data_IF_057304164622
#
_entry.id   IF_057304164622
#
_cell.length_a   1.000
_cell.length_b   1.000
_cell.length_c   1.000
_cell.angle_alpha   90.00
_cell.angle_beta   90.00
_cell.angle_gamma   90.00
#
_symmetry.space_group_name_H-M   'P 1'
#
loop_
_entity.id
_entity.type
_entity.pdbx_description
1 polymer ?
#
# COMPACT_ATOMS: atom_id res chain seq x y z
N UNK A 1 -29.22 -3.30 -48.45
CA UNK A 1 -28.02 -3.60 -48.40
C UNK A 1 -27.74 -4.76 -47.15
N UNK A 2 -27.37 -6.33 -47.29
CA UNK A 2 -27.55 -6.72 -46.02
C UNK A 2 -26.89 -8.16 -46.58
N UNK A 3 -26.05 -7.99 -47.79
CA UNK A 3 -25.51 -9.19 -48.34
C UNK A 3 -23.66 -9.06 -48.65
N UNK A 4 -22.90 -8.69 -47.73
CA UNK A 4 -21.43 -8.44 -47.79
C UNK A 4 -21.21 -8.97 -46.61
N UNK A 5 -22.11 -10.10 -46.02
CA UNK A 5 -21.01 -10.47 -44.32
C UNK A 5 -20.38 -11.60 -44.95
N UNK A 6 -19.33 -11.26 -46.35
CA UNK A 6 -18.51 -12.45 -46.14
C UNK A 6 -17.45 -12.64 -45.36
N UNK A 7 -17.56 -14.11 -44.57
CA UNK A 7 -16.86 -14.89 -43.65
C UNK A 7 -15.79 -14.10 -43.54
N UNK A 8 -15.88 -13.07 -42.38
CA UNK A 8 -14.83 -12.38 -41.94
C UNK A 8 -14.75 -13.19 -40.31
N UNK A 9 -13.22 -13.49 -40.41
CA UNK A 9 -12.77 -14.43 -39.69
C UNK A 9 -12.66 -13.57 -38.43
N UNK A 10 -12.62 -14.02 -37.27
CA UNK A 10 -12.65 -13.05 -35.66
C UNK A 10 -11.51 -12.62 -35.28
N UNK A 11 -10.27 -12.78 -36.66
CA UNK A 11 -9.34 -11.52 -36.59
C UNK A 11 -9.66 -10.17 -37.03
N UNK A 12 -9.92 -10.38 -38.27
CA UNK A 12 -10.98 -9.33 -39.31
C UNK A 12 -11.59 -8.58 -38.23
N UNK A 13 -12.97 -9.31 -37.34
CA UNK A 13 -13.87 -8.33 -36.74
C UNK A 13 -13.06 -7.58 -35.26
N UNK A 14 -11.59 -8.47 -34.66
CA UNK A 14 -11.00 -8.21 -33.49
C UNK A 14 -10.27 -7.13 -33.96
N UNK A 15 -9.72 -6.80 -34.93
CA UNK A 15 -9.11 -5.54 -35.72
C UNK A 15 -10.22 -4.46 -35.94
N UNK A 16 -11.44 -4.85 -36.77
CA UNK A 16 -12.60 -3.34 -36.45
C UNK A 16 -12.84 -2.99 -35.48
N UNK A 17 -12.83 -4.08 -34.23
CA UNK A 17 -13.11 -3.47 -32.97
C UNK A 17 -12.00 -2.38 -32.68
N UNK A 18 -10.51 -2.62 -32.79
CA UNK A 18 -9.73 -2.23 -31.85
C UNK A 18 -9.56 -1.34 -32.71
N UNK A 19 -9.50 -1.18 -33.86
CA UNK A 19 -9.93 0.12 -35.27
C UNK A 19 -10.59 1.40 -34.76
N UNK A 20 -11.96 0.81 -34.42
CA UNK A 20 -12.89 1.32 -33.78
C UNK A 20 -12.82 2.45 -32.23
N UNK A 21 -12.33 1.68 -31.54
CA UNK A 21 -12.45 1.86 -29.89
C UNK A 21 -11.00 2.07 -29.24
N UNK A 22 -10.34 1.46 -29.98
CA UNK A 22 -8.99 1.53 -29.09
C UNK A 22 -8.23 2.72 -29.61
N UNK A 23 -9.10 3.90 -29.83
CA UNK A 23 -8.22 4.91 -29.75
C UNK A 23 -7.52 5.84 -29.19
N UNK A 24 -6.62 6.89 -29.08
CA UNK A 24 -5.62 7.33 -28.12
C UNK A 24 -6.08 7.23 -27.01
N UNK A 25 -7.51 8.37 -26.71
CA UNK A 25 -8.04 8.53 -25.41
C UNK A 25 -7.91 6.96 -24.83
N UNK A 26 -8.85 6.35 -25.22
CA UNK A 26 -8.76 4.84 -24.66
C UNK A 26 -7.61 3.85 -23.97
N UNK A 27 -6.79 4.30 -25.30
CA UNK A 27 -5.37 3.33 -24.65
C UNK A 27 -4.44 4.10 -23.48
N UNK A 28 -4.75 5.54 -23.65
CA UNK A 28 -4.14 6.37 -22.65
C UNK A 28 -5.06 6.48 -20.73
N UNK A 29 -6.25 5.66 -21.12
CA UNK A 29 -7.30 5.61 -20.34
C UNK A 29 -6.53 4.21 -19.60
N UNK A 30 -6.08 3.13 -20.05
CA UNK A 30 -6.18 1.46 -20.06
C UNK A 30 -4.45 2.09 -19.33
N UNK A 31 -3.34 2.71 -19.62
CA UNK A 31 -1.98 3.01 -19.69
C UNK A 31 -1.94 3.64 -18.43
N UNK A 32 -2.82 4.64 -17.66
CA UNK A 32 -2.88 5.54 -16.64
C UNK A 32 -3.73 4.66 -15.51
N UNK A 33 -4.91 3.56 -15.87
CA UNK A 33 -5.38 2.44 -15.16
C UNK A 33 -4.19 1.48 -14.66
N UNK A 34 -3.58 1.34 -15.28
CA UNK A 34 -2.89 0.28 -14.82
C UNK A 34 -1.13 0.77 -14.31
N UNK A 35 -0.85 2.07 -14.66
CA UNK A 35 0.35 2.92 -13.58
C UNK A 35 -0.12 3.44 -12.72
N UNK A 36 -1.13 3.79 -12.32
CA UNK A 36 -2.06 4.26 -11.07
C UNK A 36 -2.13 2.99 -10.03
N UNK A 37 -2.42 2.11 -10.77
CA UNK A 37 -2.48 0.44 -9.88
C UNK A 37 -1.54 0.00 -8.57
N UNK A 38 -1.42 0.18 -7.74
CA UNK A 38 -0.77 -0.03 -6.66
C UNK A 38 -1.54 -1.41 -6.02
N UNK A 39 -1.38 -2.57 -5.84
CA UNK A 39 -1.71 -3.44 -4.66
C UNK A 39 -1.78 -2.91 -3.14
N UNK A 40 -2.72 -3.14 -3.13
CA UNK A 40 -3.70 -2.50 -1.34
C UNK A 40 -3.94 -4.02 -0.50
N UNK A 41 -2.97 -4.71 0.01
CA UNK A 41 -3.26 -5.96 1.09
C UNK A 41 -4.18 -5.82 1.66
N UNK A 42 -4.67 -4.89 2.17
CA UNK A 42 -6.11 -4.52 2.64
C UNK A 42 -7.23 -4.69 2.22
N UNK A 43 -7.64 -3.95 0.75
CA UNK A 43 -8.55 -3.77 0.21
C UNK A 43 -9.14 -4.85 -1.26
N UNK A 44 -7.67 -5.19 -1.68
CA UNK A 44 -7.75 -5.73 -2.48
C UNK A 44 -7.26 -7.07 -2.22
N UNK A 45 -8.68 -8.02 -3.44
CA UNK A 45 -8.33 -9.61 -3.54
C UNK A 45 -7.22 -9.91 -4.63
N UNK A 46 -6.55 -10.79 -4.25
CA UNK A 46 -5.20 -10.68 -5.61
C UNK A 46 -5.42 -11.36 -6.37
N UNK A 47 -6.39 -12.51 -6.32
CA UNK A 47 -7.14 -12.95 -7.90
C UNK A 47 -7.56 -11.96 -8.71
N UNK A 48 -8.79 -11.11 -7.91
CA UNK A 48 -9.13 -9.99 -8.88
C UNK A 48 -8.27 -9.06 -9.67
N UNK A 49 -7.48 -8.80 -8.44
CA UNK A 49 -6.77 -7.99 -8.84
C UNK A 49 -5.58 -8.23 -10.00
N UNK A 50 -4.77 -9.17 -9.37
CA UNK A 50 -4.15 -9.50 -10.98
C UNK A 50 -4.61 -9.98 -12.04
N UNK A 51 -5.88 -10.73 -12.31
CA UNK A 51 -6.80 -10.66 -13.70
C UNK A 51 -7.06 -9.56 -13.98
N UNK A 52 -7.45 -8.70 -13.24
CA UNK A 52 -8.06 -7.22 -13.63
C UNK A 52 -6.49 -6.74 -14.50
N UNK A 53 -5.32 -6.66 -14.13
CA UNK A 53 -3.94 -6.43 -14.51
C UNK A 53 -3.54 -7.38 -15.77
N UNK A 54 -3.38 -8.04 -15.43
CA UNK A 54 -3.59 -8.90 -16.73
C UNK A 54 -4.25 -8.75 -18.14
N UNK A 55 -5.44 -8.51 -17.68
CA UNK A 55 -6.25 -8.22 -18.99
C UNK A 55 -6.28 -6.59 -19.49
N UNK A 56 -5.68 -5.78 -18.68
CA UNK A 56 -5.53 -4.26 -18.73
C UNK A 56 -3.95 -4.27 -20.18
N UNK A 57 -2.91 -5.53 -19.61
CA UNK A 57 -2.18 -5.35 -20.33
C UNK A 57 -2.10 -6.11 -21.06
N UNK A 58 -3.03 -7.44 -21.55
CA UNK A 58 -3.17 -8.01 -22.91
C UNK A 58 -3.92 -7.22 -23.79
N UNK A 59 -4.66 -6.13 -23.34
CA UNK A 59 -5.33 -5.45 -24.27
C UNK A 59 -4.54 -4.22 -24.29
N UNK A 60 -3.74 -3.95 -24.07
CA UNK A 60 -2.27 -2.99 -24.25
C UNK A 60 -1.28 -3.30 -25.42
N UNK A 61 -1.03 -4.52 -25.24
CA UNK A 61 0.55 -5.00 -25.69
C UNK A 61 -0.24 -6.28 -26.41
N UNK A 62 -0.41 -6.58 -27.34
CA UNK A 62 -0.92 -7.74 -28.04
C UNK A 62 0.41 -8.74 -28.53
N UNK A 63 1.36 -8.47 -28.45
CA UNK A 63 2.70 -9.25 -28.58
C UNK A 63 3.74 -9.12 -27.21
N UNK A 64 2.91 -9.68 -26.15
CA UNK A 64 4.00 -9.47 -24.97
C UNK A 64 3.37 -11.07 -24.33
N UNK A 65 4.59 -11.80 -23.57
CA UNK A 65 4.72 -13.10 -23.73
C UNK A 65 4.04 -13.29 -21.97
N UNK A 66 2.90 -14.13 -21.66
CA UNK A 66 2.38 -14.26 -20.56
C UNK A 66 3.44 -14.01 -19.35
N UNK A 67 4.64 -14.63 -19.22
CA UNK A 67 5.57 -14.49 -18.20
C UNK A 67 5.96 -13.05 -17.85
N UNK A 68 6.54 -12.46 -19.16
CA UNK A 68 6.30 -10.90 -18.96
C UNK A 68 5.24 -10.17 -18.59
N UNK A 69 3.99 -10.52 -18.89
CA UNK A 69 3.04 -9.75 -18.05
C UNK A 69 2.62 -9.85 -16.57
N UNK A 70 2.97 -10.88 -16.02
CA UNK A 70 3.27 -11.40 -14.74
C UNK A 70 4.67 -10.43 -14.24
N UNK A 71 5.70 -10.72 -14.63
CA UNK A 71 6.73 -9.76 -13.89
C UNK A 71 6.23 -8.18 -14.13
N UNK A 72 5.82 -7.57 -14.95
CA UNK A 72 5.22 -6.23 -15.15
C UNK A 72 3.93 -6.23 -13.75
N UNK A 73 3.54 -7.22 -13.66
CA UNK A 73 2.19 -6.52 -12.65
C UNK A 73 2.96 -7.24 -11.69
N UNK A 74 3.61 -8.02 -11.48
CA UNK A 74 4.86 -8.33 -10.14
C UNK A 74 5.88 -6.81 -9.37
N UNK A 75 6.30 -6.23 -10.36
CA UNK A 75 6.74 -4.74 -9.90
C UNK A 75 5.72 -3.98 -9.60
N UNK A 76 4.36 -3.55 -10.03
CA UNK A 76 2.72 -2.70 -9.15
C UNK A 76 2.92 -3.39 -7.63
N UNK A 77 3.85 -4.62 -7.55
CA UNK A 77 3.61 -4.90 -5.74
C UNK A 77 4.19 -4.13 -4.93
N UNK A 78 5.93 -3.88 -5.80
CA UNK A 78 6.79 -3.19 -4.68
C UNK A 78 7.17 -4.00 -3.39
N UNK A 79 8.18 -3.52 -3.24
CA UNK A 79 9.01 -3.43 -2.19
C UNK A 79 9.03 -5.29 -1.46
N UNK A 80 8.01 -5.46 -0.05
CA UNK A 80 8.86 -6.59 0.32
C UNK A 80 7.27 -7.62 -0.03
N UNK A 81 6.50 -7.07 -0.87
CA UNK A 81 5.70 -8.20 -1.57
C UNK A 81 6.06 -8.48 -2.61
N UNK A 82 6.73 -7.81 -4.03
CA UNK A 82 7.05 -8.02 -4.87
C UNK A 82 8.04 -9.07 -4.32
N UNK A 83 9.31 -9.07 -3.34
CA UNK A 83 10.30 -10.01 -2.89
C UNK A 83 9.58 -11.27 -2.35
N UNK A 84 9.04 -11.52 -1.74
CA UNK A 84 8.08 -12.02 -1.09
C UNK A 84 7.86 -13.12 -2.40
N UNK A 85 7.09 -12.63 -3.07
CA UNK A 85 6.31 -13.95 -4.35
C UNK A 85 7.72 -13.92 -4.66
N UNK A 86 8.35 -13.44 -5.61
CA UNK A 86 9.52 -14.14 -5.89
C UNK A 86 10.33 -15.14 -5.77
N UNK A 87 10.62 -14.95 -4.39
CA UNK A 87 10.80 -15.95 -3.55
C UNK A 87 9.73 -17.43 -3.40
N UNK A 88 8.80 -17.62 -3.68
CA UNK A 88 7.96 -18.35 -3.79
C UNK A 88 7.72 -19.01 -5.15
N UNK A 89 8.11 -17.84 -6.23
CA UNK A 89 8.00 -18.18 -7.21
C UNK A 89 9.21 -18.55 -8.76
N UNK A 90 9.74 -19.60 -8.03
CA UNK A 90 11.14 -20.07 -9.44
C UNK A 90 10.70 -19.99 -10.85
N UNK A 91 11.20 -19.60 -11.46
CA UNK A 91 11.03 -19.51 -12.95
C UNK A 91 11.06 -21.24 -13.55
N UNK A 92 10.12 -21.86 -14.71
CA UNK A 92 9.30 -21.46 -14.70
C UNK A 92 8.01 -21.35 -14.26
N UNK A 93 6.96 -20.09 -13.61
CA UNK A 93 5.83 -19.81 -13.30
C UNK A 93 4.88 -19.17 -13.55
N UNK A 94 3.62 -20.13 -13.09
CA UNK A 94 2.66 -20.00 -14.17
C UNK A 94 1.60 -18.16 -13.91
N UNK A 95 1.18 -18.74 -14.29
CA UNK A 95 0.17 -17.45 -13.77
C UNK A 95 -0.98 -17.28 -12.39
N UNK A 96 -1.36 -18.57 -12.28
CA UNK A 96 -1.66 -19.27 -11.37
C UNK A 96 -1.08 -19.58 -9.97
N UNK A 97 0.69 -19.54 -10.06
CA UNK A 97 1.44 -19.70 -9.05
C UNK A 97 1.63 -18.39 -8.99
N UNK A 98 1.79 -17.23 -9.53
CA UNK A 98 1.75 -16.01 -8.65
C UNK A 98 0.59 -15.85 -7.93
N UNK A 99 -0.43 -15.92 -8.77
CA UNK A 99 -2.04 -15.17 -7.38
C UNK A 99 -1.61 -16.12 -6.65
N UNK A 100 -1.47 -17.28 -6.42
CA UNK A 100 -1.63 -18.62 -5.28
C UNK A 100 -0.74 -17.68 -4.47
N UNK A 101 0.59 -17.55 -4.53
CA UNK A 101 1.47 -17.32 -3.99
C UNK A 101 1.66 -15.32 -3.44
N UNK A 102 0.46 -14.89 -4.18
CA UNK A 102 0.30 -13.41 -3.09
C UNK A 102 -0.69 -13.47 -3.04
N UNK A 103 -1.80 -14.30 -2.92
CA UNK A 103 -2.75 -14.92 -1.94
C UNK A 103 -2.14 -15.48 -0.64
N UNK A 104 -1.76 -16.60 -1.10
CA UNK A 104 -0.95 -16.53 0.41
C UNK A 104 0.03 -15.99 1.38
N UNK A 105 0.45 -14.78 1.10
CA UNK A 105 1.82 -14.09 1.15
C UNK A 105 0.74 -12.72 2.23
N UNK A 106 -0.14 -12.53 1.14
CA UNK A 106 -1.26 -11.35 1.61
C UNK A 106 -2.05 -11.83 3.17
N UNK A 107 -3.03 -13.12 3.08
CA UNK A 107 -3.49 -13.67 3.48
C UNK A 107 -2.90 -14.25 5.25
N UNK A 108 -1.83 -14.88 4.86
CA UNK A 108 -0.89 -15.56 5.70
C UNK A 108 0.06 -14.31 6.30
N UNK A 109 0.24 -13.78 5.88
CA UNK A 109 2.09 -12.44 6.58
C UNK A 109 1.54 -11.43 7.08
N UNK A 110 0.84 -10.59 6.60
CA UNK A 110 0.30 -9.35 6.95
C UNK A 110 1.09 -8.23 5.99
N UNK A 111 2.39 -9.20 5.17
CA UNK A 111 3.17 -8.66 4.51
C UNK A 111 2.20 -6.98 3.25
N UNK A 112 2.83 -5.75 3.57
CA UNK A 112 1.90 -4.81 2.38
C UNK A 112 1.07 -3.91 3.31
N UNK A 113 0.68 -4.81 4.66
CA UNK A 113 0.23 -3.63 5.33
C UNK A 113 0.24 -2.08 5.64
N UNK A 114 0.25 -1.49 5.01
CA UNK A 114 0.19 0.04 5.34
C UNK A 114 -0.48 -0.01 6.84
N UNK A 115 0.72 0.10 8.02
CA UNK A 115 0.51 0.32 9.49
C UNK A 115 -0.69 1.89 9.40
N UNK A 116 -2.02 1.73 9.18
CA UNK A 116 -2.79 2.63 8.85
C UNK A 116 -2.59 3.37 10.80
N UNK A 117 -1.28 4.21 11.37
CA UNK A 117 -1.77 4.91 12.78
C UNK A 117 -3.29 5.40 12.24
N UNK A 118 -4.17 4.98 12.64
CA UNK A 118 -5.49 5.46 13.27
C UNK A 118 -5.51 6.68 13.75
N UNK A 119 -5.54 8.08 13.21
CA UNK A 119 -5.33 9.03 13.66
C UNK A 119 -6.77 8.81 14.19
N UNK A 120 -6.13 8.66 15.71
CA UNK A 120 -6.16 8.59 17.13
C UNK A 120 -8.06 9.38 17.26
N UNK A 121 -8.64 8.98 16.78
CA UNK A 121 -10.54 9.09 17.52
C UNK A 121 -10.01 10.21 18.41
N UNK A 122 -10.36 11.71 18.06
CA UNK A 122 -10.15 12.94 18.77
C UNK A 122 -11.56 12.33 19.70
N UNK A 123 -11.77 11.74 20.63
CA UNK A 123 -12.42 11.62 21.77
C UNK A 123 -12.44 12.74 22.17
N UNK A 124 -13.64 13.76 22.18
CA UNK A 124 -13.90 15.05 22.70
C UNK A 124 -13.63 14.73 23.90
N UNK A 125 -12.69 14.77 24.89
CA UNK A 125 -12.91 14.69 26.22
C UNK A 125 -13.99 15.95 26.40
N UNK A 126 -14.97 15.02 27.63
CA UNK A 126 -15.64 16.20 28.01
C UNK A 126 -15.27 17.24 29.04
N UNK A 127 -14.79 18.12 29.02
CA UNK A 127 -14.17 19.82 29.75
C UNK A 127 -14.83 19.69 31.40
N UNK A 128 -13.65 18.79 31.35
CA UNK A 128 -13.96 18.73 33.39
C UNK A 128 -12.55 19.69 33.39
N UNK A 129 -13.24 21.40 33.87
CA UNK A 129 -12.60 21.95 34.78
C UNK A 129 -11.46 21.33 35.63
N UNK A 130 -10.02 21.06 35.64
CA UNK A 130 -9.41 20.91 36.68
C UNK A 130 -8.33 21.63 36.53
N UNK A 131 -8.63 22.16 38.38
CA UNK A 131 -7.24 23.48 38.52
C UNK A 131 -6.09 22.68 38.38
N UNK A 132 -5.47 23.37 37.91
CA UNK A 132 -4.00 22.76 38.09
C UNK A 132 -3.35 23.23 39.06
N UNK A 133 -3.25 21.98 39.92
CA UNK A 133 -2.48 22.26 40.88
C UNK A 133 -0.83 21.64 40.58
N UNK A 134 -0.24 22.36 40.06
CA UNK A 134 1.23 21.99 39.55
C UNK A 134 1.80 21.57 40.64
N UNK A 135 2.43 21.06 40.89
CA UNK A 135 3.60 20.69 42.21
C UNK A 135 4.53 22.25 42.23
N UNK A 136 4.42 22.67 42.82
CA UNK A 136 5.71 24.08 43.46
C UNK A 136 6.84 23.29 43.29
N UNK A 137 7.47 23.20 43.03
CA UNK A 137 8.65 21.98 42.94
C UNK A 137 9.53 23.10 43.80
N UNK A 138 9.93 22.38 44.92
CA UNK A 138 10.99 22.89 46.34
C UNK A 138 12.37 22.68 45.90
N UNK A 139 13.58 23.37 46.11
CA UNK A 139 15.10 22.91 46.41
C UNK A 139 15.16 21.76 47.48
N UNK A 140 14.78 20.76 47.50
CA UNK A 140 15.81 19.55 48.69
C UNK A 140 16.77 19.59 49.28
N UNK A 141 17.96 21.05 48.66
CA UNK A 141 18.99 21.32 49.97
C UNK A 141 18.63 22.37 50.87
N UNK A 142 17.60 23.30 50.25
CA UNK A 142 17.30 24.42 51.25
C UNK A 142 15.91 24.83 51.56
N UNK A 143 14.55 24.28 50.92
CA UNK A 143 13.61 24.28 51.07
C UNK A 143 12.74 24.97 50.09
N UNK A 144 13.98 26.40 49.96
CA UNK A 144 13.38 27.09 48.61
C UNK A 144 12.67 26.85 47.02
N UNK A 145 11.51 27.59 47.12
CA UNK A 145 11.10 27.64 45.44
C UNK A 145 11.53 28.35 44.74
N UNK A 146 12.43 29.27 45.04
CA UNK A 146 13.13 30.15 44.04
C UNK A 146 13.97 29.78 43.15
N UNK A 147 14.74 28.52 43.33
CA UNK A 147 15.62 27.66 42.70
C UNK A 147 16.08 26.34 42.44
N UNK A 148 16.59 25.28 41.63
CA UNK A 148 16.38 23.97 41.97
C UNK A 148 17.85 23.57 42.82
N UNK A 149 17.75 22.64 43.60
CA UNK A 149 18.88 21.95 44.28
C UNK A 149 20.28 22.10 43.38
N UNK A 150 20.15 22.28 42.39
CA UNK A 150 21.15 22.62 41.65
C UNK A 150 22.15 23.17 41.49
N UNK A 151 21.63 24.56 41.50
CA UNK A 151 21.60 26.00 41.48
C UNK A 151 21.47 26.38 42.97
N UNK A 152 22.05 26.04 44.07
CA UNK A 152 21.72 26.25 45.27
C UNK A 152 22.87 26.43 46.33
N UNK A 153 23.39 27.66 46.53
CA UNK A 153 24.41 28.29 46.93
C UNK A 153 24.78 27.42 48.56
N UNK A 154 23.59 26.89 49.52
CA UNK A 154 23.68 26.18 50.54
C UNK A 154 24.40 24.94 50.36
N UNK A 155 25.39 24.88 51.38
CA UNK A 155 26.09 23.86 51.98
C UNK A 155 24.84 22.96 52.81
N UNK A 156 25.04 21.75 52.17
CA UNK A 156 23.86 20.46 53.43
C UNK A 156 24.75 20.61 54.51
N UNK A 157 23.40 20.47 55.54
CA UNK A 157 23.40 20.05 57.10
C UNK A 157 23.38 19.10 57.00
N UNK A 158 24.43 17.66 56.95
CA UNK A 158 24.77 16.33 57.52
C UNK A 158 24.07 16.48 59.06
N UNK A 159 22.76 16.31 59.51
CA UNK A 159 22.88 15.70 60.85
C UNK A 159 23.71 14.45 60.93
N UNK A 160 24.56 14.28 62.25
CA UNK A 160 24.97 13.16 62.77
C UNK A 160 23.77 12.39 63.49
N UNK A 161 24.10 11.10 63.08
CA UNK A 161 22.93 10.09 63.33
C UNK A 161 23.15 10.33 65.44
#
# INVERSE_FOLDING_TARGET
>A
MRQENRKHDWSCWKSEIITKWANNSWRLTMENAFESAIVNSERDKPLTWFLKQKQILSALHQNISYSMINVKILRKCGGELEHAIKCKCVEPCSTEDYISSMEDIIIRTRVGKTWIRNPMESKMIPKISREDKTPVLKCHKCGSTLHLARTCIKKIKVNKV
#
